data_IF_977503285646
#
_entry.id   IF_977503285646
#
_cell.length_a   1.000
_cell.length_b   1.000
_cell.length_c   1.000
_cell.angle_alpha   90.00
_cell.angle_beta   90.00
_cell.angle_gamma   90.00
#
_symmetry.space_group_name_H-M   'P 1'
#
loop_
_entity.id
_entity.type
_entity.pdbx_description
1 polymer ?
#
# COMPACT_ATOMS: atom_id res chain seq x y z
N UNK A 1 -26.95 -29.81 -28.59
CA UNK A 1 -25.70 -29.10 -28.81
C UNK A 1 -26.17 -27.52 -28.43
N UNK A 2 -27.51 -27.17 -28.36
CA UNK A 2 -28.02 -25.92 -27.70
C UNK A 2 -27.94 -25.34 -25.95
N UNK A 3 -28.06 -27.06 -25.61
CA UNK A 3 -27.57 -26.66 -24.00
C UNK A 3 -26.36 -26.10 -23.57
N UNK A 4 -25.22 -26.78 -24.37
CA UNK A 4 -24.08 -26.28 -24.25
C UNK A 4 -24.08 -24.97 -24.61
N UNK A 5 -23.94 -24.19 -25.51
CA UNK A 5 -23.78 -22.89 -25.61
C UNK A 5 -24.78 -21.98 -24.51
N UNK A 6 -25.77 -22.10 -23.93
CA UNK A 6 -26.82 -22.32 -23.09
C UNK A 6 -25.46 -21.93 -22.01
N UNK A 7 -25.16 -23.16 -21.08
CA UNK A 7 -24.25 -22.98 -20.55
C UNK A 7 -22.80 -22.04 -20.77
N UNK A 8 -22.18 -21.94 -21.55
CA UNK A 8 -21.33 -20.82 -22.08
C UNK A 8 -21.81 -19.27 -22.30
N UNK A 9 -22.72 -19.20 -22.30
CA UNK A 9 -23.51 -17.67 -22.41
C UNK A 9 -23.63 -17.41 -20.94
N UNK A 10 -24.19 -18.21 -19.97
CA UNK A 10 -24.01 -17.47 -18.49
C UNK A 10 -22.76 -17.67 -17.98
N UNK A 11 -22.07 -18.48 -17.89
CA UNK A 11 -20.76 -18.20 -17.27
C UNK A 11 -19.94 -17.16 -17.78
N UNK A 12 -19.92 -16.39 -18.76
CA UNK A 12 -19.64 -15.65 -19.45
C UNK A 12 -19.81 -13.92 -19.01
N UNK A 13 -21.13 -13.94 -18.24
CA UNK A 13 -22.45 -13.04 -18.26
C UNK A 13 -21.45 -12.43 -16.52
N UNK A 14 -21.63 -13.64 -15.50
CA UNK A 14 -20.05 -13.40 -14.35
C UNK A 14 -19.30 -12.26 -14.29
N UNK A 15 -18.39 -11.84 -15.72
CA UNK A 15 -17.14 -11.13 -15.52
C UNK A 15 -17.37 -9.58 -15.51
N UNK A 16 -18.59 -9.25 -16.14
CA UNK A 16 -18.76 -7.79 -16.17
C UNK A 16 -19.23 -7.14 -15.02
N UNK A 17 -18.80 -7.69 -13.80
CA UNK A 17 -18.77 -6.57 -12.77
C UNK A 17 -17.97 -5.33 -12.67
N UNK A 18 -18.65 -4.18 -13.94
CA UNK A 18 -17.86 -2.96 -13.28
C UNK A 18 -18.25 -2.35 -12.81
N UNK A 19 -16.93 -2.52 -11.54
CA UNK A 19 -16.99 -1.67 -10.27
C UNK A 19 -16.79 0.01 -10.50
N UNK A 20 -18.12 1.02 -10.20
CA UNK A 20 -17.48 2.26 -10.60
C UNK A 20 -16.55 2.58 -9.38
N UNK A 21 -15.49 3.37 -9.48
CA UNK A 21 -14.93 4.38 -8.50
C UNK A 21 -15.37 5.31 -7.58
N UNK A 22 -15.60 5.83 -6.14
CA UNK A 22 -16.57 7.32 -5.52
C UNK A 22 -16.15 8.14 -6.81
N UNK A 23 -17.13 8.82 -6.40
CA UNK A 23 -16.86 10.23 -7.57
C UNK A 23 -16.85 11.32 -6.43
N UNK A 24 -16.17 11.41 -5.54
CA UNK A 24 -15.98 11.72 -3.79
C UNK A 24 -16.07 11.36 -2.69
N UNK A 25 -15.13 11.78 -1.59
CA UNK A 25 -15.26 11.49 -0.19
C UNK A 25 -15.84 12.31 0.70
N UNK A 26 -15.75 12.16 1.90
CA UNK A 26 -16.69 13.13 2.74
C UNK A 26 -15.42 14.09 2.94
N UNK A 27 -15.69 15.44 3.50
CA UNK A 27 -14.68 16.78 3.30
C UNK A 27 -14.10 16.50 5.03
N UNK A 28 -14.90 16.02 5.68
CA UNK A 28 -14.34 15.39 7.36
C UNK A 28 -13.71 14.42 7.75
N UNK A 29 -13.62 13.54 6.96
CA UNK A 29 -12.73 12.68 7.13
C UNK A 29 -11.52 12.97 7.57
N UNK A 30 -11.32 12.37 8.74
CA UNK A 30 -9.44 12.08 9.40
C UNK A 30 -8.67 11.35 8.62
N UNK A 31 -7.19 11.42 8.46
CA UNK A 31 -6.46 10.54 8.10
C UNK A 31 -6.68 8.46 8.14
N UNK A 32 -7.22 8.72 9.40
CA UNK A 32 -7.59 7.24 9.74
C UNK A 32 -8.45 6.60 8.96
N UNK A 33 -9.58 7.51 9.03
CA UNK A 33 -10.78 7.05 7.94
C UNK A 33 -10.18 6.76 6.80
N UNK A 34 -9.30 7.76 6.17
CA UNK A 34 -8.78 7.50 4.62
C UNK A 34 -8.12 6.27 4.82
N UNK A 35 -7.04 5.49 5.34
CA UNK A 35 -6.94 4.51 5.64
C UNK A 35 -7.56 3.64 6.14
N UNK A 36 -8.43 3.18 6.73
CA UNK A 36 -9.32 2.42 6.78
C UNK A 36 -10.15 1.99 5.55
N UNK A 37 -10.82 2.91 4.74
CA UNK A 37 -11.62 3.09 3.57
C UNK A 37 -10.50 2.60 2.73
N UNK A 38 -9.71 2.30 2.15
CA UNK A 38 -8.56 2.11 1.51
C UNK A 38 -8.59 1.08 2.06
N UNK A 39 -8.41 0.60 2.72
CA UNK A 39 -7.60 -1.31 3.56
C UNK A 39 -9.31 -2.06 3.07
N UNK A 40 -10.49 -1.50 3.31
CA UNK A 40 -11.84 -2.01 3.05
C UNK A 40 -12.35 -2.38 1.50
N UNK A 41 -11.20 -0.85 1.13
CA UNK A 41 -11.46 -1.63 -0.88
C UNK A 41 -10.28 -2.47 -0.82
N UNK A 42 -9.26 -2.68 -0.49
CA UNK A 42 -8.57 -3.77 -0.81
C UNK A 42 -8.63 -4.48 -0.61
N UNK A 43 -9.66 -5.30 0.77
CA UNK A 43 -10.17 -6.69 0.95
C UNK A 43 -11.23 -7.01 0.33
N UNK A 44 -12.05 -5.92 -0.29
CA UNK A 44 -13.08 -5.78 -1.22
C UNK A 44 -12.45 -6.05 -2.44
N UNK A 45 -11.28 -6.19 -3.25
CA UNK A 45 -10.50 -6.35 -4.35
C UNK A 45 -11.05 -4.97 -5.24
N UNK A 46 -11.18 -3.79 -4.52
CA UNK A 46 -11.68 -2.69 -5.05
C UNK A 46 -10.12 -1.50 -5.36
N UNK A 47 -9.67 -2.41 -5.71
CA UNK A 47 -7.89 -1.89 -6.37
C UNK A 47 -8.14 -0.06 -6.84
N UNK A 48 -8.51 -0.18 -7.52
CA UNK A 48 -8.90 1.40 -8.08
C UNK A 48 -9.59 2.35 -6.93
N UNK A 49 -10.68 2.04 -6.45
CA UNK A 49 -11.38 2.11 -4.85
C UNK A 49 -10.12 3.04 -4.34
N UNK A 50 -9.39 1.88 -3.56
CA UNK A 50 -8.23 2.33 -2.78
C UNK A 50 -7.54 3.30 -3.26
N UNK A 51 -6.88 2.81 -4.27
CA UNK A 51 -6.02 3.95 -5.02
C UNK A 51 -6.46 5.26 -4.95
N UNK A 52 -7.81 5.97 -5.36
CA UNK A 52 -8.34 6.93 -5.23
C UNK A 52 -8.04 7.48 -3.90
N UNK A 53 -8.54 7.01 -3.14
CA UNK A 53 -8.40 7.33 -1.40
C UNK A 53 -7.00 7.55 -1.18
N UNK A 54 -6.17 6.62 -1.21
CA UNK A 54 -4.41 7.29 -0.84
C UNK A 54 -4.44 8.61 -1.67
N UNK A 55 -4.33 8.72 -3.30
CA UNK A 55 -4.23 9.87 -3.74
C UNK A 55 -5.08 10.98 -3.43
N UNK A 56 -6.20 10.96 -2.74
CA UNK A 56 -6.95 11.91 -1.96
C UNK A 56 -6.07 12.69 -0.85
N UNK A 57 -5.68 11.23 -0.01
CA UNK A 57 -5.29 11.67 1.31
C UNK A 57 -3.64 12.51 1.29
N UNK A 58 -2.98 11.84 0.12
CA UNK A 58 -1.84 12.70 0.11
C UNK A 58 -2.11 14.03 -0.48
N UNK A 59 -3.32 14.36 -0.78
CA UNK A 59 -3.84 15.52 -1.46
C UNK A 59 -4.01 16.78 -0.33
N UNK A 60 -5.04 16.05 0.90
CA UNK A 60 -5.75 16.32 1.89
C UNK A 60 -4.28 16.76 3.28
N UNK A 61 -3.56 15.81 3.39
CA UNK A 61 -3.07 15.64 4.32
C UNK A 61 -1.41 15.44 4.12
N UNK A 62 -0.99 16.34 3.50
CA UNK A 62 0.83 16.50 3.06
C UNK A 62 1.80 16.73 4.23
N UNK A 63 1.45 16.92 5.35
CA UNK A 63 2.05 17.38 6.24
C UNK A 63 1.94 15.97 7.13
N UNK A 64 1.84 15.20 7.13
CA UNK A 64 1.39 13.62 7.94
C UNK A 64 2.83 12.86 7.31
N UNK A 65 3.38 13.02 7.90
CA UNK A 65 4.79 12.56 6.95
C UNK A 65 4.95 11.13 7.20
N UNK A 66 4.80 11.09 8.56
CA UNK A 66 4.76 9.57 8.68
C UNK A 66 3.48 8.23 7.72
N UNK A 67 2.61 9.04 7.72
CA UNK A 67 1.34 8.54 6.73
C UNK A 67 1.77 8.93 5.87
N UNK A 68 2.05 10.09 5.05
CA UNK A 68 2.25 10.40 3.38
C UNK A 68 3.36 8.87 3.40
N UNK A 69 4.44 9.03 3.81
CA UNK A 69 5.14 7.58 3.02
C UNK A 69 4.93 6.31 2.91
N UNK A 70 3.95 6.23 3.77
CA UNK A 70 2.90 4.72 3.90
C UNK A 70 2.17 4.96 2.77
N UNK A 71 0.97 5.97 2.86
CA UNK A 71 0.47 6.01 1.22
C UNK A 71 1.36 6.30 0.35
N UNK A 72 2.11 6.67 -0.05
CA UNK A 72 3.16 6.36 -1.10
C UNK A 72 3.42 4.97 -1.71
N UNK A 73 3.86 4.52 -0.38
CA UNK A 73 4.22 3.31 -0.54
C UNK A 73 2.85 1.99 -1.28
N UNK A 74 1.77 2.20 -0.34
CA UNK A 74 0.33 1.76 -0.45
C UNK A 74 0.13 1.51 -1.98
N UNK A 75 0.05 3.14 -2.36
CA UNK A 75 -0.22 3.04 -3.78
C UNK A 75 0.26 2.73 -4.65
N UNK A 76 2.39 2.59 -4.84
CA UNK A 76 3.18 1.58 -5.21
C UNK A 76 2.44 -0.09 -5.30
N UNK A 77 2.03 -0.23 -4.09
CA UNK A 77 1.69 -2.04 -4.11
C UNK A 77 0.47 -2.22 -4.78
N UNK A 78 -0.52 -0.91 -5.13
CA UNK A 78 -1.56 -1.07 -5.92
C UNK A 78 -1.12 -1.25 -7.12
N UNK A 79 -0.44 -0.40 -7.84
CA UNK A 79 0.14 -0.32 -9.19
C UNK A 79 0.54 -1.45 -9.66
N UNK A 80 1.33 -2.65 -8.52
CA UNK A 80 1.65 -3.96 -8.76
C UNK A 80 0.74 -4.68 -8.77
N UNK A 81 -0.11 -4.35 -8.01
CA UNK A 81 -1.57 -5.31 -8.30
C UNK A 81 -2.12 -5.33 -9.48
N UNK A 82 -2.33 -4.30 -9.60
CA UNK A 82 -2.81 -3.99 -11.49
C UNK A 82 -1.86 -4.14 -12.64
N UNK A 83 -0.67 -4.87 -12.00
CA UNK A 83 -0.27 -4.98 -13.58
C UNK A 83 0.38 -3.79 -14.07
N UNK A 84 0.83 -2.92 -12.95
CA UNK A 84 1.29 -1.56 -13.83
C UNK A 84 2.67 -1.16 -13.42
N UNK A 85 3.89 -2.58 -13.82
CA UNK A 85 4.67 -2.21 -13.10
C UNK A 85 5.95 -1.18 -13.02
N UNK A 86 5.72 -0.70 -14.39
CA UNK A 86 6.36 0.57 -14.24
C UNK A 86 6.18 1.67 -13.30
N UNK A 87 5.13 1.91 -12.95
CA UNK A 87 4.36 3.15 -12.09
C UNK A 87 4.66 2.09 -10.56
N UNK A 88 4.49 1.03 -10.23
CA UNK A 88 4.91 0.25 -9.02
C UNK A 88 6.63 0.26 -8.83
N UNK A 89 7.06 0.28 -9.76
CA UNK A 89 8.56 0.29 -9.84
C UNK A 89 9.37 2.24 -9.35
N UNK A 90 8.42 2.98 -10.39
CA UNK A 90 8.54 4.32 -10.25
C UNK A 90 8.29 4.90 -8.50
N UNK A 91 7.20 4.23 -8.39
CA UNK A 91 6.75 4.35 -6.68
C UNK A 91 7.74 4.30 -5.79
N UNK A 92 8.37 3.00 -5.75
CA UNK A 92 9.03 2.55 -4.69
C UNK A 92 10.54 3.34 -4.78
N UNK A 93 10.64 3.33 -6.19
CA UNK A 93 11.90 4.37 -5.91
C UNK A 93 11.96 5.41 -5.29
N UNK A 94 10.88 6.24 -6.07
CA UNK A 94 10.15 7.49 -5.29
C UNK A 94 10.54 7.04 -3.29
N UNK A 95 9.57 5.97 -2.91
CA UNK A 95 9.66 5.86 -1.82
C UNK A 95 11.39 6.01 -0.90
N UNK A 96 12.44 5.06 -1.88
CA UNK A 96 13.00 4.66 -1.33
C UNK A 96 14.15 6.20 -1.21
N UNK A 97 14.19 6.73 -2.15
CA UNK A 97 14.73 8.54 -2.41
C UNK A 97 14.18 9.38 -1.21
N UNK A 98 12.52 9.58 -0.83
CA UNK A 98 12.65 9.99 0.45
C UNK A 98 13.01 9.57 1.50
N UNK A 99 13.30 8.03 1.69
CA UNK A 99 14.39 7.90 2.97
C UNK A 99 16.02 8.60 2.51
N UNK A 100 16.14 8.97 1.66
CA UNK A 100 17.34 9.13 1.53
C UNK A 100 17.79 10.69 1.46
N UNK A 101 16.89 11.57 0.69
CA UNK A 101 16.70 12.73 0.86
C UNK A 101 15.70 13.62 1.50
N UNK A 102 15.07 13.23 2.51
CA UNK A 102 13.83 14.24 3.15
C UNK A 102 14.53 14.82 4.73
N UNK A 103 14.27 15.78 4.44
CA UNK A 103 14.46 16.22 6.32
C UNK A 103 14.03 15.71 6.93
N UNK A 104 12.63 15.25 6.74
CA UNK A 104 11.53 14.50 7.88
C UNK A 104 11.83 12.87 7.51
N UNK A 105 13.31 12.27 7.36
CA UNK A 105 13.01 10.99 7.62
C UNK A 105 12.99 10.63 8.88
N UNK A 106 12.98 11.20 9.82
CA UNK A 106 12.79 11.27 11.31
C UNK A 106 11.70 10.16 11.83
N UNK A 107 10.98 11.03 10.91
CA UNK A 107 9.15 10.64 11.47
C UNK A 107 8.68 9.56 10.24
N UNK A 108 9.74 8.85 9.36
CA UNK A 108 9.56 7.70 8.99
C UNK A 108 9.01 6.79 9.13
N UNK A 109 8.24 5.45 9.28
CA UNK A 109 8.44 4.21 9.76
C UNK A 109 9.23 3.91 8.97
N UNK A 110 10.35 2.30 9.74
CA UNK A 110 11.59 2.53 9.15
C UNK A 110 11.01 1.27 7.73
N UNK A 111 10.08 0.59 8.28
CA UNK A 111 9.13 -0.64 7.61
C UNK A 111 9.10 -0.44 6.03
N UNK A 112 8.87 0.73 5.69
CA UNK A 112 8.42 1.04 4.17
C UNK A 112 9.57 1.57 3.17
N UNK A 113 10.58 1.55 4.09
CA UNK A 113 12.06 1.30 3.36
C UNK A 113 12.28 0.30 3.15
N UNK A 114 12.12 -0.60 4.29
CA UNK A 114 12.75 -2.24 4.15
C UNK A 114 11.21 -2.99 3.23
N UNK A 115 10.44 -2.94 3.37
CA UNK A 115 9.47 -3.42 1.80
C UNK A 115 9.72 -2.89 0.92
N UNK A 116 9.96 -1.84 0.59
CA UNK A 116 9.95 -1.09 -0.59
C UNK A 116 10.98 -1.74 -1.54
N UNK A 117 12.41 -1.75 -0.95
CA UNK A 117 13.68 -2.47 -1.75
C UNK A 117 13.39 -3.66 -1.60
N UNK A 118 12.51 -4.67 -0.74
CA UNK A 118 12.26 -6.43 -1.14
C UNK A 118 11.32 -6.13 -2.76
N UNK A 119 10.10 -5.39 -2.37
CA UNK A 119 9.53 -5.19 -3.87
C UNK A 119 9.89 -4.93 -4.86
N UNK A 120 10.97 -4.05 -4.74
CA UNK A 120 11.45 -3.47 -5.83
C UNK A 120 12.35 -4.38 -6.45
N UNK A 121 13.30 -5.28 -5.11
CA UNK A 121 14.28 -6.18 -5.80
C UNK A 121 13.56 -7.61 -6.51
N UNK A 122 12.33 -7.71 -6.06
CA UNK A 122 11.35 -8.72 -6.62
C UNK A 122 11.10 -8.06 -8.20
N UNK A 123 10.87 -7.05 -8.28
CA UNK A 123 10.10 -6.55 -9.51
C UNK A 123 11.45 -6.30 -10.29
N UNK A 124 12.45 -6.02 -10.24
CA UNK A 124 13.72 -5.77 -11.14
C UNK A 124 14.52 -7.66 -11.34
N UNK A 125 13.97 -8.41 -10.82
CA UNK A 125 14.31 -9.64 -10.91
C UNK A 125 15.70 -10.20 -10.09
N UNK A 126 16.02 -9.35 -9.21
CA UNK A 126 17.34 -9.01 -8.56
C UNK A 126 17.30 -9.95 -7.00
N UNK A 127 18.28 -10.48 -7.30
CA UNK A 127 18.33 -11.55 -5.62
C UNK A 127 17.88 -11.27 -4.50
N UNK A 128 16.96 -11.29 -3.54
CA UNK A 128 17.05 -10.49 -2.68
C UNK A 128 18.08 -10.38 -1.28
N UNK A 129 18.81 -9.63 -1.63
CA UNK A 129 19.66 -9.25 -0.54
C UNK A 129 19.14 -9.54 1.03
N UNK A 130 19.97 -10.10 2.05
CA UNK A 130 19.67 -10.39 3.23
C UNK A 130 20.02 -9.08 3.89
N UNK A 131 18.78 -9.38 4.81
CA UNK A 131 18.34 -8.11 5.53
C UNK A 131 19.49 -7.83 6.36
N UNK A 132 20.27 -6.68 6.36
CA UNK A 132 21.60 -6.02 7.37
C UNK A 132 20.75 -5.71 8.65
N UNK A 133 21.04 -6.23 9.50
CA UNK A 133 20.32 -5.61 10.58
C UNK A 133 21.14 -4.52 11.41
N UNK A 134 22.54 -4.16 10.54
CA UNK A 134 23.25 -3.08 10.81
C UNK A 134 22.67 -1.87 10.42
N UNK A 135 21.96 -2.33 8.77
CA UNK A 135 21.14 -1.36 8.34
C UNK A 135 19.60 -0.99 8.45
N UNK A 136 19.33 -1.73 9.33
CA UNK A 136 17.98 -1.46 9.93
C UNK A 136 17.67 -1.13 11.06
N UNK A 137 18.61 -1.05 12.34
CA UNK A 137 18.33 -1.56 13.68
C UNK A 137 17.27 -1.57 13.96
N UNK A 138 16.45 -2.74 14.44
CA UNK A 138 15.42 -2.44 15.15
C UNK A 138 15.41 -1.37 16.12
N UNK A 139 14.09 -0.61 16.12
CA UNK A 139 13.57 -0.15 17.43
C UNK A 139 14.06 -0.67 18.57
N UNK A 140 15.04 -0.55 19.77
CA UNK A 140 15.29 -1.32 21.27
C UNK A 140 13.78 -1.00 21.63
N UNK A 141 13.16 -2.26 21.99
CA UNK A 141 11.68 -2.08 23.07
C UNK A 141 12.66 -1.52 24.10
N UNK A 142 11.84 -0.43 24.68
CA UNK A 142 12.62 0.16 26.06
C UNK A 142 12.51 -0.70 27.01
N UNK A 143 13.66 -1.53 27.38
CA UNK A 143 13.49 -1.95 28.89
C UNK A 143 12.90 -1.45 29.87
N UNK A 144 11.93 -2.01 30.37
CA UNK A 144 11.32 -1.54 31.41
C UNK A 144 9.53 -1.37 31.53
N UNK A 145 8.53 -2.48 30.96
CA UNK A 145 7.33 -2.67 31.31
C UNK A 145 7.17 -4.20 31.17
N UNK A 146 7.85 -4.93 32.07
CA UNK A 146 6.86 -6.35 32.50
C UNK A 146 6.32 -6.00 33.58
N UNK A 147 4.99 -5.27 32.93
CA UNK A 147 3.57 -5.67 34.38
C UNK A 147 2.91 -6.85 33.55
N UNK A 148 3.51 -8.05 33.89
CA UNK A 148 2.58 -9.46 33.78
C UNK A 148 1.71 -9.20 35.16
N UNK A 149 0.83 -9.00 35.28
CA UNK A 149 0.08 -9.75 36.83
C UNK A 149 0.52 -10.76 36.91
N UNK A 150 0.97 -11.24 38.10
CA UNK A 150 1.16 -12.88 38.35
C UNK A 150 -0.41 -13.38 38.66
N UNK A 151 -0.47 -14.28 38.03
CA UNK A 151 -1.50 -15.37 38.03
C UNK A 151 -1.12 -16.62 39.19
#
# INVERSE_FOLDING_TARGET
MRKKIIYTIILISVLLSCQSVPRGVDPTWSEEMFFKQAQEAVDNNKTATALFYYEVFLIRYPESHARVIAAEYERAILHKKMGAEDLAIQGLKKVLDQYETSSYVILFPPRYRVLAEKVLAELEGKPMEEVDPDKYPARKVPEGNDSRPAR
#
